data_IF_658268176943
#
_entry.id   IF_658268176943
#
_cell.length_a   1.000
_cell.length_b   1.000
_cell.length_c   1.000
_cell.angle_alpha   90.00
_cell.angle_beta   90.00
_cell.angle_gamma   90.00
#
_symmetry.space_group_name_H-M   'P 1'
#
loop_
_entity.id
_entity.type
_entity.pdbx_description
1 polymer ?
#
# COMPACT_ATOMS: atom_id res chain seq x y z
N UNK A 1 -7.12 29.78 16.08
CA UNK A 1 -5.56 29.43 16.88
C UNK A 1 -4.71 29.77 15.83
N UNK A 2 -3.77 30.66 16.20
CA UNK A 2 -2.36 30.98 15.55
C UNK A 2 -1.59 29.95 15.26
N UNK A 3 -1.21 29.50 14.12
CA UNK A 3 -0.20 28.32 13.91
C UNK A 3 1.06 28.51 14.69
N UNK A 4 1.17 27.84 15.75
CA UNK A 4 2.69 27.16 16.23
C UNK A 4 4.05 27.51 15.22
N UNK A 5 4.81 29.00 15.15
CA UNK A 5 5.73 29.09 14.26
C UNK A 5 7.34 28.63 14.98
N UNK A 6 7.88 27.91 13.96
CA UNK A 6 9.27 27.49 14.79
C UNK A 6 10.05 28.17 13.86
N UNK A 7 11.61 27.78 14.33
CA UNK A 7 13.16 28.18 13.62
C UNK A 7 13.95 27.03 12.99
N UNK A 8 14.40 27.07 12.04
CA UNK A 8 15.32 26.05 11.89
C UNK A 8 16.08 26.25 10.57
N UNK A 9 16.96 25.51 10.37
CA UNK A 9 17.64 25.46 8.99
C UNK A 9 17.88 24.67 7.96
N UNK A 10 17.72 25.19 7.17
CA UNK A 10 17.43 24.64 5.90
C UNK A 10 19.09 23.68 5.29
N UNK A 11 18.91 22.11 5.37
CA UNK A 11 20.13 21.07 5.79
C UNK A 11 20.28 20.30 4.10
N UNK A 12 19.17 20.75 3.24
CA UNK A 12 19.42 20.01 2.09
C UNK A 12 17.99 20.92 1.15
N UNK A 13 18.99 20.81 -0.06
CA UNK A 13 17.77 21.71 -1.12
C UNK A 13 17.75 20.67 -2.44
N UNK A 14 16.78 19.96 -2.78
CA UNK A 14 16.78 19.36 -4.60
C UNK A 14 16.00 20.18 -5.19
N UNK A 15 15.55 19.63 -6.66
CA UNK A 15 14.81 20.52 -7.47
C UNK A 15 13.35 21.01 -7.12
N UNK A 16 12.96 19.95 -6.25
CA UNK A 16 11.32 20.52 -6.32
C UNK A 16 11.06 20.47 -4.67
N UNK A 17 11.72 20.20 -3.74
CA UNK A 17 11.73 20.62 -2.16
C UNK A 17 13.19 20.64 -1.07
N UNK A 18 13.07 20.74 -0.27
CA UNK A 18 14.46 20.60 0.49
C UNK A 18 13.87 20.49 1.79
N UNK A 19 14.66 20.40 2.78
CA UNK A 19 14.81 19.42 4.28
C UNK A 19 14.99 20.73 5.04
N UNK A 20 14.70 20.94 6.06
CA UNK A 20 14.91 21.96 7.32
C UNK A 20 14.86 21.37 8.53
N UNK A 21 16.16 21.42 9.42
CA UNK A 21 16.45 21.06 10.52
C UNK A 21 15.83 22.21 11.65
N UNK A 22 15.22 21.43 13.17
CA UNK A 22 14.53 22.36 13.60
C UNK A 22 14.26 21.26 14.88
N UNK A 23 14.66 22.30 16.29
CA UNK A 23 14.23 21.73 17.29
C UNK A 23 12.93 22.15 17.82
N UNK A 24 12.02 23.13 17.30
CA UNK A 24 11.55 24.60 17.75
C UNK A 24 9.98 23.88 17.83
N UNK A 25 9.43 22.78 17.56
CA UNK A 25 8.44 21.87 17.79
C UNK A 25 8.49 20.51 18.78
N UNK A 26 9.81 20.61 19.24
CA UNK A 26 10.11 19.70 20.24
C UNK A 26 10.14 20.08 22.03
N UNK A 27 9.53 19.45 22.96
CA UNK A 27 9.40 19.88 24.32
C UNK A 27 11.17 19.93 24.61
N UNK A 28 11.53 18.84 24.17
CA UNK A 28 13.14 18.26 24.63
C UNK A 28 14.22 18.79 23.72
N UNK A 29 13.86 19.52 23.29
CA UNK A 29 15.11 20.23 22.36
C UNK A 29 15.66 19.52 21.12
N UNK A 30 15.05 18.34 20.84
CA UNK A 30 15.81 17.54 20.08
C UNK A 30 15.68 17.69 18.39
N UNK A 31 16.44 18.08 17.49
CA UNK A 31 16.37 18.44 16.06
C UNK A 31 15.89 17.08 15.30
N UNK A 32 14.82 18.01 15.10
CA UNK A 32 14.00 16.90 13.78
C UNK A 32 13.97 17.38 12.50
N UNK A 33 13.71 16.81 11.15
CA UNK A 33 13.60 17.14 9.79
C UNK A 33 12.67 17.46 9.48
N UNK A 34 12.15 18.38 8.54
CA UNK A 34 10.84 18.75 8.27
C UNK A 34 11.36 19.26 6.79
N UNK A 35 10.38 18.35 5.46
CA UNK A 35 10.40 18.67 4.06
C UNK A 35 9.38 19.56 3.69
N UNK A 36 10.31 20.37 2.95
CA UNK A 36 8.95 21.60 2.12
C UNK A 36 9.22 21.65 0.75
N UNK A 37 8.15 22.32 0.28
CA UNK A 37 7.87 22.29 -1.06
C UNK A 37 8.33 23.22 -2.27
N UNK A 38 9.88 23.08 -2.75
CA UNK A 38 10.12 24.38 -3.64
C UNK A 38 9.03 24.94 -4.31
N UNK A 39 9.10 26.48 -4.21
CA UNK A 39 7.97 27.40 -4.65
C UNK A 39 8.18 28.24 -5.82
N UNK A 40 7.44 28.38 -6.89
CA UNK A 40 8.18 29.33 -7.96
C UNK A 40 8.56 30.90 -7.38
N UNK A 41 8.54 31.47 -6.43
CA UNK A 41 9.10 32.65 -6.47
C UNK A 41 10.86 32.50 -5.72
N UNK A 42 10.97 30.78 -5.75
CA UNK A 42 11.73 30.86 -4.87
C UNK A 42 13.10 30.15 -6.44
N UNK A 43 12.25 30.03 -7.45
CA UNK A 43 12.95 29.92 -8.62
C UNK A 43 13.70 31.11 -9.81
N UNK A 44 14.39 31.16 -9.53
CA UNK A 44 15.68 32.38 -10.71
C UNK A 44 16.16 31.34 -11.76
N UNK A 45 15.89 31.99 -12.82
CA UNK A 45 16.42 31.61 -14.30
C UNK A 45 17.26 32.88 -14.92
N UNK A 46 18.61 32.86 -15.74
CA UNK A 46 19.41 33.61 -15.88
C UNK A 46 20.28 32.65 -16.86
N UNK A 47 20.39 33.28 -17.85
CA UNK A 47 21.15 33.10 -18.85
C UNK A 47 20.55 31.40 -19.49
N UNK A 48 19.41 31.08 -19.81
CA UNK A 48 18.75 29.49 -19.25
C UNK A 48 19.21 28.66 -18.46
N UNK A 49 19.62 28.82 -17.32
CA UNK A 49 20.11 28.42 -16.30
C UNK A 49 19.41 28.62 -15.15
N UNK A 50 18.48 27.64 -14.38
CA UNK A 50 17.80 27.58 -13.43
C UNK A 50 18.58 27.42 -12.09
N UNK A 51 18.42 27.97 -10.83
CA UNK A 51 18.85 28.41 -9.18
C UNK A 51 17.38 28.26 -8.85
N UNK A 52 17.72 27.55 -7.35
CA UNK A 52 16.88 27.63 -6.09
C UNK A 52 17.51 28.86 -5.05
N UNK A 53 16.63 29.49 -5.07
CA UNK A 53 17.08 30.49 -4.25
C UNK A 53 16.66 30.24 -3.20
N UNK A 54 17.25 30.28 -1.57
CA UNK A 54 16.71 29.74 -0.10
C UNK A 54 17.77 30.55 0.85
N UNK A 55 17.12 30.60 1.87
CA UNK A 55 17.67 31.44 2.92
C UNK A 55 18.44 30.54 3.64
N UNK A 56 19.40 29.65 4.53
CA UNK A 56 19.92 28.73 5.45
C UNK A 56 19.37 29.00 6.37
N UNK A 57 18.19 30.12 7.46
CA UNK A 57 17.80 30.32 8.47
C UNK A 57 16.47 30.46 8.29
N UNK A 58 15.33 30.10 8.61
CA UNK A 58 14.17 30.34 8.17
C UNK A 58 13.04 30.11 9.64
N UNK A 59 12.26 30.88 9.35
CA UNK A 59 11.02 30.39 10.17
C UNK A 59 9.81 29.86 9.70
N UNK A 60 9.12 28.77 10.03
CA UNK A 60 8.25 28.33 9.12
C UNK A 60 7.10 28.27 10.23
N UNK A 61 5.89 27.19 9.44
CA UNK A 61 4.45 26.85 10.09
C UNK A 61 4.44 25.41 9.66
N UNK A 62 3.84 24.27 10.87
CA UNK A 62 3.81 22.62 10.09
C UNK A 62 2.47 22.60 9.68
N UNK A 63 2.35 21.78 8.45
CA UNK A 63 1.34 21.67 7.60
C UNK A 63 1.12 19.95 8.07
N UNK A 64 0.09 19.49 8.03
CA UNK A 64 -0.20 18.04 7.54
C UNK A 64 -0.40 18.00 6.36
N UNK A 65 0.02 17.53 4.94
CA UNK A 65 -0.48 16.63 4.22
C UNK A 65 -0.82 15.99 3.92
N UNK A 66 -1.73 15.08 3.51
CA UNK A 66 -2.44 14.66 2.50
C UNK A 66 -2.04 14.07 1.56
N UNK A 67 -1.70 12.36 0.92
CA UNK A 67 -1.59 12.01 0.19
C UNK A 67 -0.04 12.50 -1.24
N UNK A 68 0.61 12.72 -0.37
CA UNK A 68 2.44 13.19 -1.35
C UNK A 68 2.88 12.14 -1.85
N UNK A 69 2.63 10.60 -0.79
CA UNK A 69 3.15 9.66 -1.59
C UNK A 69 2.07 8.94 -1.09
N UNK A 70 1.33 8.39 -2.41
CA UNK A 70 -0.38 7.90 -2.37
C UNK A 70 -0.95 7.49 -1.35
N UNK A 71 -0.82 7.48 -0.40
CA UNK A 71 -1.79 7.36 1.33
C UNK A 71 -0.79 7.53 2.46
N UNK A 72 0.04 8.03 2.29
CA UNK A 72 0.89 8.90 3.75
C UNK A 72 0.62 10.31 4.36
N UNK A 73 0.37 10.73 5.17
CA UNK A 73 0.54 12.14 5.57
C UNK A 73 1.96 12.46 5.94
N UNK A 74 2.34 13.55 5.41
CA UNK A 74 3.50 14.09 6.15
C UNK A 74 3.11 15.76 6.98
N UNK A 75 4.15 15.74 7.58
CA UNK A 75 4.42 17.08 8.33
C UNK A 75 5.34 17.59 7.78
N UNK A 76 4.98 18.93 6.49
CA UNK A 76 5.77 19.52 5.86
C UNK A 76 5.83 21.10 6.37
N UNK A 77 6.64 21.80 6.24
CA UNK A 77 6.98 22.99 7.01
C UNK A 77 6.64 23.92 5.38
N UNK A 78 5.52 25.07 5.91
CA UNK A 78 4.95 25.77 5.18
C UNK A 78 4.51 27.21 5.51
N UNK A 79 5.09 28.23 4.66
CA UNK A 79 4.71 29.36 5.18
C UNK A 79 6.80 30.46 5.43
N UNK A 80 7.44 29.58 4.58
CA UNK A 80 8.45 30.04 4.79
C UNK A 80 9.45 30.60 4.66
N UNK A 81 9.53 31.63 6.24
CA UNK A 81 10.22 32.92 5.79
C UNK A 81 11.90 32.79 6.50
N UNK A 82 12.58 33.53 5.33
CA UNK A 82 14.37 33.35 5.56
C UNK A 82 14.79 34.70 6.23
N UNK A 83 15.90 34.58 6.94
CA UNK A 83 16.65 35.67 7.46
C UNK A 83 18.19 35.23 7.30
N UNK A 84 18.55 36.72 6.71
CA UNK A 84 20.11 36.64 6.39
C UNK A 84 20.48 37.00 4.86
N UNK A 85 21.23 35.98 4.75
CA UNK A 85 22.13 36.10 3.34
C UNK A 85 21.15 35.39 2.34
N UNK A 86 21.07 35.86 1.08
CA UNK A 86 20.43 34.44 0.19
C UNK A 86 21.22 33.82 -0.71
N UNK A 87 20.90 32.63 -0.30
CA UNK A 87 22.07 31.51 -0.81
C UNK A 87 21.19 31.21 -2.29
N UNK A 88 22.03 30.53 -3.01
CA UNK A 88 21.64 30.01 -4.39
C UNK A 88 22.13 28.66 -4.62
N UNK A 89 21.32 27.75 -5.43
CA UNK A 89 21.38 26.63 -5.61
C UNK A 89 21.76 26.17 -7.32
N UNK A 90 21.84 25.51 -7.81
CA UNK A 90 21.67 24.99 -9.25
C UNK A 90 20.89 23.86 -9.59
N UNK A 91 19.62 24.08 -10.40
CA UNK A 91 19.12 23.08 -11.00
C UNK A 91 19.44 22.10 -11.39
N UNK A 92 19.51 21.32 -11.58
CA UNK A 92 20.55 19.99 -12.39
C UNK A 92 18.94 19.25 -12.54
N UNK A 93 18.26 19.61 -13.61
CA UNK A 93 16.97 19.15 -14.71
C UNK A 93 18.23 17.63 -15.21
N UNK A 94 17.13 16.71 -15.05
CA UNK A 94 17.88 15.60 -16.03
C UNK A 94 17.05 15.87 -17.75
N UNK A 95 18.46 16.05 -18.68
CA UNK A 95 18.06 16.02 -20.17
C UNK A 95 17.93 15.16 -20.35
N UNK A 96 17.76 13.79 -20.08
CA UNK A 96 17.79 12.25 -20.96
C UNK A 96 16.19 12.11 -21.00
N UNK A 97 16.35 11.22 -22.31
CA UNK A 97 14.95 11.05 -22.69
C UNK A 97 14.40 9.42 -21.49
N UNK A 98 13.19 9.04 -21.48
CA UNK A 98 12.91 8.21 -21.24
C UNK A 98 13.69 6.72 -21.15
N UNK A 99 14.53 6.30 -22.03
CA UNK A 99 14.94 4.89 -23.02
C UNK A 99 16.25 5.19 -21.94
N UNK A 100 17.15 6.18 -21.97
CA UNK A 100 18.34 6.57 -21.61
C UNK A 100 18.25 6.94 -20.10
N UNK A 101 17.24 7.42 -19.43
CA UNK A 101 16.71 6.99 -17.82
C UNK A 101 16.41 5.66 -17.44
N UNK A 102 15.54 4.92 -18.01
CA UNK A 102 15.74 3.40 -17.48
C UNK A 102 16.50 2.62 -18.17
N UNK A 103 17.91 2.75 -18.91
CA UNK A 103 19.08 2.17 -18.90
C UNK A 103 20.03 2.49 -18.07
N UNK A 104 20.13 3.69 -17.02
CA UNK A 104 20.92 4.04 -16.28
C UNK A 104 20.10 3.75 -14.40
N UNK A 105 18.59 3.42 -14.58
CA UNK A 105 18.21 3.10 -13.81
C UNK A 105 18.25 1.54 -13.71
N UNK A 106 18.55 0.61 -14.39
CA UNK A 106 19.07 -0.63 -14.98
C UNK A 106 20.23 -0.82 -14.07
N UNK A 107 20.97 -0.02 -14.56
CA UNK A 107 22.72 -0.20 -14.12
C UNK A 107 22.69 0.33 -12.97
N UNK A 108 21.94 1.48 -12.18
CA UNK A 108 21.93 1.27 -10.56
C UNK A 108 21.58 0.23 -9.92
N UNK A 109 20.77 -1.14 -10.46
CA UNK A 109 20.34 -1.62 -9.98
C UNK A 109 21.02 -3.35 -10.54
N UNK A 110 22.17 -2.94 -10.90
CA UNK A 110 23.06 -4.22 -11.56
C UNK A 110 22.60 -4.85 -12.67
N UNK A 111 21.55 -4.63 -13.33
CA UNK A 111 21.18 -5.52 -14.99
C UNK A 111 22.28 -5.12 -15.67
N UNK A 112 22.50 -6.21 -16.92
CA UNK A 112 22.86 -6.18 -18.21
C UNK A 112 22.38 -5.56 -19.04
N UNK A 113 23.03 -4.40 -19.30
CA UNK A 113 22.50 -3.81 -20.47
C UNK A 113 23.28 -3.37 -21.53
N UNK A 114 24.24 -4.59 -21.85
CA UNK A 114 25.27 -4.12 -22.74
C UNK A 114 25.46 -4.46 -23.96
N UNK A 115 24.14 -5.16 -23.86
CA UNK A 115 24.10 -5.41 -25.43
C UNK A 115 22.92 -4.22 -25.98
N UNK A 116 22.37 -3.18 -25.70
CA UNK A 116 21.45 -2.16 -25.36
C UNK A 116 22.31 -0.70 -25.52
N UNK A 117 23.16 -0.68 -24.45
CA UNK A 117 24.07 0.72 -24.10
C UNK A 117 24.73 1.81 -25.24
N UNK A 118 25.27 1.04 -26.54
CA UNK A 118 25.59 1.46 -27.71
C UNK A 118 24.56 1.82 -28.25
N UNK A 119 23.44 1.37 -28.53
CA UNK A 119 22.17 1.64 -29.29
C UNK A 119 21.69 2.58 -29.08
N UNK A 120 21.12 3.57 -30.69
CA UNK A 120 20.38 4.66 -30.53
C UNK A 120 18.62 4.66 -29.65
N UNK A 121 18.33 5.41 -29.25
CA UNK A 121 16.98 5.67 -28.55
C UNK A 121 15.55 4.93 -29.22
N UNK A 122 15.81 5.11 -30.35
CA UNK A 122 14.79 4.35 -31.28
C UNK A 122 15.05 2.48 -31.35
N UNK A 123 16.37 2.37 -31.09
CA UNK A 123 16.83 0.79 -30.52
C UNK A 123 16.29 0.24 -29.80
N UNK A 124 16.68 1.33 -28.46
CA UNK A 124 16.32 0.90 -27.07
C UNK A 124 14.97 0.59 -27.17
N UNK A 125 14.36 1.88 -27.85
CA UNK A 125 12.97 1.30 -27.34
C UNK A 125 12.26 0.38 -27.78
N UNK A 126 12.38 -0.18 -28.94
CA UNK A 126 12.12 -1.71 -29.77
C UNK A 126 12.84 -2.73 -29.25
N UNK A 127 13.55 -2.72 -28.48
CA UNK A 127 14.32 -3.75 -27.54
C UNK A 127 13.47 -4.03 -26.57
N UNK A 128 12.98 -2.56 -25.62
CA UNK A 128 12.42 -3.07 -24.63
C UNK A 128 10.78 -3.80 -24.56
N UNK A 129 10.21 -3.47 -26.17
CA UNK A 129 9.21 -3.78 -26.11
C UNK A 129 8.87 -5.24 -26.94
N UNK A 130 10.23 -5.56 -27.48
CA UNK A 130 10.15 -6.86 -27.76
C UNK A 130 10.37 -7.74 -26.80
N UNK A 131 11.10 -7.37 -25.56
CA UNK A 131 11.14 -8.16 -24.43
C UNK A 131 9.81 -8.08 -23.49
N UNK A 132 8.49 -7.46 -23.84
CA UNK A 132 7.27 -7.00 -23.13
C UNK A 132 7.70 -6.12 -22.65
N UNK A 133 8.60 -5.23 -21.94
CA UNK A 133 8.87 -4.23 -21.00
C UNK A 133 7.93 -3.29 -21.06
N UNK A 134 7.38 -2.69 -20.22
CA UNK A 134 6.57 -1.37 -20.44
C UNK A 134 7.02 -0.55 -19.15
N UNK A 135 6.10 0.86 -19.13
CA UNK A 135 6.99 2.04 -18.95
C UNK A 135 6.81 2.14 -17.36
N UNK A 136 5.85 1.11 -17.27
CA UNK A 136 4.89 1.17 -15.56
C UNK A 136 5.70 0.62 -14.86
N UNK A 137 7.03 -0.59 -15.69
CA UNK A 137 7.72 -1.66 -14.98
C UNK A 137 8.91 -0.91 -14.00
N UNK A 138 9.35 -0.08 -14.58
CA UNK A 138 10.21 1.08 -13.62
C UNK A 138 10.14 1.28 -11.98
N UNK A 139 9.10 0.83 -12.09
CA UNK A 139 8.45 1.09 -10.79
C UNK A 139 8.95 0.13 -9.66
N UNK A 140 9.28 -0.75 -10.32
CA UNK A 140 9.72 -2.45 -9.70
C UNK A 140 11.17 -1.71 -9.31
N UNK A 141 11.93 -1.32 -9.97
CA UNK A 141 13.61 -0.80 -9.43
C UNK A 141 13.42 0.47 -7.99
N UNK A 142 13.22 -0.32 -7.08
CA UNK A 142 12.88 0.34 -5.77
C UNK A 142 14.29 -0.71 -5.07
N UNK A 143 15.13 -0.47 -4.07
CA UNK A 143 15.48 -1.02 -3.04
C UNK A 143 14.79 -1.90 -2.02
N UNK A 144 14.57 -2.99 -2.12
CA UNK A 144 13.76 -3.69 -1.50
C UNK A 144 13.16 -4.95 -2.50
N UNK A 145 12.76 -4.34 -3.78
CA UNK A 145 12.65 -5.39 -4.67
C UNK A 145 13.88 -6.23 -4.90
N UNK A 146 14.77 -5.00 -5.18
CA UNK A 146 16.12 -5.59 -6.04
C UNK A 146 16.96 -5.00 -5.00
N UNK A 147 18.77 -5.12 -5.21
CA UNK A 147 19.32 -4.61 -4.51
C UNK A 147 20.01 -3.58 -5.19
N UNK A 148 20.16 -2.39 -5.09
CA UNK A 148 20.79 -1.58 -6.10
C UNK A 148 22.42 -1.85 -5.71
N UNK A 149 23.45 -1.56 -6.87
CA UNK A 149 24.89 -1.98 -6.92
C UNK A 149 25.79 -1.42 -6.16
N UNK A 150 25.20 -0.18 -5.62
CA UNK A 150 25.75 0.36 -4.26
C UNK A 150 25.65 -0.60 -3.12
N UNK A 151 24.38 -0.90 -2.80
CA UNK A 151 24.33 -1.70 -1.95
C UNK A 151 24.80 -3.03 -1.83
N UNK A 152 24.64 -3.63 -3.28
CA UNK A 152 25.22 -5.07 -3.42
C UNK A 152 26.76 -4.94 -2.99
N UNK A 153 27.37 -4.48 -3.53
CA UNK A 153 29.20 -4.30 -3.10
C UNK A 153 29.42 -4.21 -1.56
N UNK A 154 28.29 -3.86 -1.00
CA UNK A 154 28.45 -3.76 0.69
C UNK A 154 28.50 -5.36 0.94
N UNK A 155 27.70 -6.37 0.48
CA UNK A 155 27.82 -7.44 0.94
C UNK A 155 28.70 -8.61 -0.24
N UNK A 156 29.24 -8.26 -1.27
CA UNK A 156 30.17 -9.25 -2.05
C UNK A 156 30.95 -9.40 -1.12
N UNK A 157 31.71 -10.37 -1.05
CA UNK A 157 32.79 -11.11 -0.50
C UNK A 157 34.25 -10.73 -0.99
N UNK A 158 35.22 -9.86 -0.68
CA UNK A 158 36.61 -9.75 -1.12
C UNK A 158 36.69 -10.37 -2.69
N UNK A 159 37.04 -9.65 -3.26
CA UNK A 159 37.66 -10.50 -4.85
C UNK A 159 36.70 -11.27 -5.59
N UNK A 160 35.61 -10.47 -5.30
CA UNK A 160 34.31 -11.80 -6.33
C UNK A 160 33.90 -10.13 -6.70
N UNK A 161 33.77 -9.78 -8.03
CA UNK A 161 33.08 -9.00 -8.74
C UNK A 161 31.98 -8.71 -8.55
N UNK A 162 31.13 -7.27 -9.10
CA UNK A 162 29.60 -7.01 -8.62
C UNK A 162 29.07 -7.44 -9.98
N UNK A 163 29.89 -7.29 -10.88
CA UNK A 163 29.54 -7.54 -12.71
C UNK A 163 29.34 -9.39 -12.55
N UNK A 164 30.02 -10.33 -11.50
CA UNK A 164 29.54 -11.97 -11.79
C UNK A 164 28.03 -11.77 -11.17
N UNK A 165 27.33 -10.61 -11.30
CA UNK A 165 25.77 -11.00 -10.10
C UNK A 165 25.08 -10.32 -10.69
N UNK A 166 24.98 -9.96 -12.61
CA UNK A 166 24.49 -9.10 -13.34
C UNK A 166 22.88 -9.86 -13.70
N UNK A 167 21.95 -9.43 -13.61
CA UNK A 167 20.33 -9.37 -13.88
C UNK A 167 19.86 -9.01 -14.93
N UNK A 168 19.09 -10.00 -15.63
CA UNK A 168 18.64 -9.70 -16.79
C UNK A 168 17.33 -9.23 -17.01
N UNK A 169 17.06 -7.95 -18.14
CA UNK A 169 15.56 -7.28 -17.83
C UNK A 169 14.63 -7.82 -17.64
N UNK A 170 14.51 -8.65 -18.58
CA UNK A 170 13.53 -9.92 -18.52
C UNK A 170 12.70 -10.10 -17.36
N UNK A 171 13.29 -10.28 -15.97
CA UNK A 171 13.34 -10.68 -14.56
C UNK A 171 12.25 -9.45 -14.45
N UNK A 172 12.32 -8.35 -14.54
CA UNK A 172 11.25 -7.53 -14.05
C UNK A 172 9.83 -7.55 -14.90
N UNK A 173 10.00 -8.34 -16.40
CA UNK A 173 8.62 -8.57 -17.20
C UNK A 173 8.27 -9.73 -16.11
N UNK A 174 8.52 -10.93 -15.93
CA UNK A 174 8.29 -11.94 -15.33
C UNK A 174 7.63 -11.42 -13.95
N UNK A 175 8.60 -10.75 -12.90
CA UNK A 175 7.98 -10.10 -11.70
C UNK A 175 6.39 -8.98 -12.22
N UNK A 176 6.57 -8.10 -13.25
CA UNK A 176 5.99 -7.69 -13.56
C UNK A 176 4.18 -9.05 -14.02
N UNK A 177 4.37 -9.59 -14.30
CA UNK A 177 3.29 -11.12 -14.39
C UNK A 177 2.72 -11.08 -13.23
N UNK A 178 3.45 -11.32 -12.53
CA UNK A 178 3.12 -12.04 -11.06
C UNK A 178 2.81 -10.94 -10.22
N UNK A 179 2.76 -9.47 -10.27
CA UNK A 179 2.17 -8.87 -9.95
C UNK A 179 1.02 -8.42 -10.14
N UNK A 180 0.59 -8.58 -11.67
CA UNK A 180 -0.86 -8.61 -12.19
C UNK A 180 -1.61 -9.62 -11.65
N UNK A 181 -0.58 -11.10 -11.42
CA UNK A 181 -1.70 -12.11 -11.05
C UNK A 181 -1.99 -11.66 -9.75
N UNK A 182 -0.95 -11.01 -8.78
CA UNK A 182 -1.38 -10.99 -7.84
C UNK A 182 -2.47 -9.90 -7.23
N UNK A 183 -2.50 -8.82 -7.80
CA UNK A 183 -3.51 -7.73 -7.95
C UNK A 183 -4.91 -8.58 -8.11
N UNK A 184 -5.23 -9.29 -9.36
CA UNK A 184 -6.16 -9.96 -9.55
C UNK A 184 -6.78 -11.19 -8.22
N UNK A 185 -5.92 -11.96 -7.11
CA UNK A 185 -6.36 -11.77 -6.42
C UNK A 185 -6.54 -11.34 -5.49
N UNK A 186 -5.82 -10.08 -4.94
CA UNK A 186 -6.17 -9.00 -3.98
C UNK A 186 -7.45 -8.05 -4.81
N UNK A 187 -7.99 -8.31 -5.14
CA UNK A 187 -9.21 -7.65 -5.77
C UNK A 187 -10.33 -8.70 -5.71
N UNK A 188 -10.24 -9.52 -6.50
CA UNK A 188 -11.19 -10.96 -6.00
C UNK A 188 -11.10 -11.35 -4.53
N UNK A 189 -10.46 -11.37 -3.68
CA UNK A 189 -10.52 -11.37 -1.79
C UNK A 189 -11.37 -10.55 -1.29
N UNK A 190 -10.70 -9.13 -1.56
CA UNK A 190 -11.33 -7.62 -1.24
C UNK A 190 -13.15 -7.82 -1.62
N UNK A 191 -13.28 -7.97 -2.83
CA UNK A 191 -14.62 -8.61 -3.23
C UNK A 191 -15.62 -9.52 -2.46
N UNK A 192 -14.60 -10.81 -2.38
CA UNK A 192 -15.42 -11.58 -1.38
C UNK A 192 -16.11 -11.26 0.06
N UNK A 193 -14.30 -10.35 0.84
CA UNK A 193 -15.29 -9.76 1.83
C UNK A 193 -16.86 -9.31 1.99
N UNK A 194 -16.44 -7.99 1.03
CA UNK A 194 -17.78 -7.02 0.90
C UNK A 194 -19.20 -8.29 0.51
N UNK A 195 -19.09 -8.91 -0.35
CA UNK A 195 -20.14 -9.95 -0.68
C UNK A 195 -20.34 -10.79 0.15
N UNK A 196 -19.90 -11.21 1.21
CA UNK A 196 -19.74 -11.77 2.17
C UNK A 196 -21.08 -11.39 3.49
N UNK A 197 -20.65 -10.38 3.26
CA UNK A 197 -20.80 -9.24 4.23
C UNK A 197 -22.19 -8.83 3.67
N UNK A 198 -22.44 -8.68 2.41
CA UNK A 198 -23.61 -8.02 1.72
C UNK A 198 -25.10 -9.59 2.01
N UNK A 199 -23.99 -10.21 1.27
CA UNK A 199 -25.23 -11.66 1.53
C UNK A 199 -25.51 -12.00 3.16
N UNK A 200 -24.95 -11.77 4.14
CA UNK A 200 -24.71 -11.79 5.54
C UNK A 200 -25.75 -11.09 5.84
N UNK A 201 -26.00 -10.11 5.99
CA UNK A 201 -26.75 -8.88 5.67
C UNK A 201 -28.39 -9.38 5.05
N UNK A 202 -28.37 -9.61 3.68
CA UNK A 202 -29.81 -9.87 3.24
C UNK A 202 -30.51 -11.11 3.70
N UNK A 203 -29.51 -12.27 4.36
CA UNK A 203 -29.98 -13.58 4.82
C UNK A 203 -30.68 -12.88 6.14
N UNK A 204 -30.11 -12.11 6.98
CA UNK A 204 -30.93 -11.70 8.30
C UNK A 204 -32.57 -10.97 8.10
N UNK A 205 -32.34 -10.44 6.85
CA UNK A 205 -33.69 -10.07 6.65
C UNK A 205 -34.72 -11.21 6.04
N UNK A 206 -34.48 -12.30 6.11
CA UNK A 206 -35.18 -13.15 5.81
C UNK A 206 -35.91 -13.42 7.03
N UNK A 207 -35.60 -12.62 8.25
CA UNK A 207 -36.33 -12.84 9.47
C UNK A 207 -37.56 -11.89 9.43
N UNK A 208 -38.70 -12.21 9.41
CA UNK A 208 -39.70 -11.27 9.29
C UNK A 208 -39.54 -9.63 10.52
N UNK A 209 -38.93 -10.29 11.92
CA UNK A 209 -38.54 -9.15 12.54
C UNK A 209 -37.76 -8.38 12.48
N UNK A 210 -36.78 -8.48 11.20
CA UNK A 210 -35.45 -7.45 10.61
C UNK A 210 -36.52 -6.57 9.47
N UNK A 211 -37.85 -6.32 9.63
CA UNK A 211 -38.67 -5.34 8.56
C UNK A 211 -37.87 -3.79 9.35
N UNK A 212 -38.02 -3.68 11.24
CA UNK A 212 -37.98 -2.75 11.86
C UNK A 212 -36.43 -2.10 11.46
N UNK A 213 -35.66 -2.88 11.48
CA UNK A 213 -34.27 -2.40 11.68
C UNK A 213 -33.79 -1.77 10.13
N UNK A 214 -34.16 -2.65 9.26
CA UNK A 214 -34.09 -1.88 7.32
C UNK A 214 -34.75 -0.44 7.36
N UNK A 215 -36.69 -0.06 7.65
CA UNK A 215 -36.75 0.94 7.89
C UNK A 215 -35.99 2.31 8.58
N UNK A 216 -35.33 1.96 9.73
CA UNK A 216 -34.94 2.41 10.62
C UNK A 216 -33.08 2.46 9.94
N UNK A 217 -32.96 1.45 8.98
CA UNK A 217 -31.23 2.05 8.93
C UNK A 217 -31.24 2.42 7.94
N UNK A 218 -32.02 2.44 6.29
CA UNK A 218 -32.67 3.34 5.31
C UNK A 218 -32.99 4.71 5.50
N UNK A 219 -33.74 4.91 6.47
CA UNK A 219 -33.95 6.13 7.05
C UNK A 219 -32.85 7.07 7.42
N UNK A 220 -32.13 6.48 8.41
CA UNK A 220 -30.67 7.13 8.70
C UNK A 220 -29.80 7.10 7.98
N UNK A 221 -29.73 6.61 6.56
CA UNK A 221 -29.34 6.49 5.21
C UNK A 221 -29.62 7.69 4.46
N UNK A 222 -30.71 7.58 4.41
CA UNK A 222 -31.33 8.51 3.68
C UNK A 222 -31.18 10.41 4.54
N UNK A 223 -30.95 10.16 5.63
CA UNK A 223 -30.73 11.26 6.51
C UNK A 223 -29.52 11.90 6.31
N UNK A 224 -28.17 11.00 6.54
CA UNK A 224 -26.77 11.42 6.08
C UNK A 224 -26.53 11.42 5.01
N UNK A 225 -26.82 10.69 3.82
CA UNK A 225 -26.37 10.25 2.36
C UNK A 225 -27.00 11.11 1.48
N UNK A 226 -28.49 11.38 1.61
CA UNK A 226 -29.62 11.72 0.53
C UNK A 226 -30.30 10.71 0.17
N UNK A 227 -31.08 10.97 -0.90
CA UNK A 227 -32.08 9.66 -1.70
C UNK A 227 -31.20 8.99 -2.74
N UNK A 228 -30.00 9.58 -3.64
CA UNK A 228 -29.03 9.02 -4.96
C UNK A 228 -29.16 7.83 -4.86
N UNK A 229 -28.67 7.15 -3.98
CA UNK A 229 -28.50 5.00 -3.81
C UNK A 229 -30.06 4.68 -4.34
N UNK A 230 -30.71 5.07 -3.23
CA UNK A 230 -32.41 4.45 -3.65
C UNK A 230 -32.84 4.90 -5.16
N UNK A 231 -32.73 5.96 -5.26
CA UNK A 231 -33.15 6.59 -6.91
C UNK A 231 -32.76 5.95 -7.79
N UNK A 232 -31.25 5.90 -7.68
CA UNK A 232 -30.54 4.79 -8.67
C UNK A 232 -31.06 3.08 -8.68
N UNK A 233 -31.00 2.61 -7.79
CA UNK A 233 -31.76 1.05 -7.25
C UNK A 233 -32.84 0.85 -8.32
N UNK A 234 -33.84 2.12 -8.19
CA UNK A 234 -35.08 2.08 -8.67
C UNK A 234 -35.25 2.27 -9.86
N UNK A 235 -34.14 3.42 -10.51
CA UNK A 235 -33.56 3.05 -12.28
C UNK A 235 -33.66 1.81 -12.87
N UNK A 236 -32.38 1.29 -12.22
CA UNK A 236 -31.78 0.02 -12.58
C UNK A 236 -32.72 -1.45 -12.78
N UNK A 237 -34.09 -1.01 -12.22
CA UNK A 237 -35.22 -1.80 -12.19
C UNK A 237 -36.01 -1.66 -13.07
N UNK A 238 -35.98 -0.19 -13.47
CA UNK A 238 -36.95 0.61 -14.22
C UNK A 238 -37.31 -0.06 -15.41
N UNK A 239 -38.82 -0.71 -15.62
CA UNK A 239 -39.12 -1.57 -16.67
C UNK A 239 -38.10 -2.68 -17.18
N UNK A 240 -38.16 -3.48 -16.05
CA UNK A 240 -37.58 -4.61 -16.39
C UNK A 240 -38.87 -5.25 -15.34
N UNK A 241 -39.02 -6.71 -15.89
CA UNK A 241 -40.02 -7.44 -15.69
C UNK A 241 -39.78 -7.62 -14.25
N UNK A 242 -38.74 -8.10 -13.81
CA UNK A 242 -38.06 -8.37 -12.01
C UNK A 242 -38.95 -6.92 -11.21
N UNK A 243 -39.05 -5.79 -12.06
CA UNK A 243 -39.50 -5.02 -11.47
C UNK A 243 -41.34 -5.33 -10.43
N UNK A 244 -41.66 -6.17 -10.71
CA UNK A 244 -42.81 -6.99 -10.66
C UNK A 244 -42.76 -7.26 -9.18
N UNK A 245 -41.34 -7.67 -9.06
CA UNK A 245 -41.48 -8.70 -7.59
C UNK A 245 -41.39 -7.51 -6.20
N UNK A 246 -41.65 -6.32 -6.79
CA UNK A 246 -41.38 -5.54 -5.31
C UNK A 246 -41.93 -4.21 -5.68
N UNK A 247 -42.91 -3.74 -5.11
CA UNK A 247 -43.78 -2.49 -5.50
C UNK A 247 -42.94 -0.77 -4.93
N UNK A 248 -41.77 -0.57 -6.30
CA UNK A 248 -41.49 0.97 -6.31
C UNK A 248 -42.53 1.83 -5.98
N UNK A 249 -43.61 1.79 -6.39
CA UNK A 249 -44.64 2.70 -6.79
C UNK A 249 -44.87 3.55 -5.12
N UNK A 250 -45.76 2.14 -4.16
CA UNK A 250 -45.59 2.69 -2.83
C UNK A 250 -45.05 2.46 -1.98
N UNK A 251 -44.12 2.12 -1.82
CA UNK A 251 -42.72 2.16 -0.92
C UNK A 251 -42.06 3.12 -1.71
N UNK A 252 -41.73 3.98 -0.46
CA UNK A 252 -40.35 4.82 -0.23
C UNK A 252 -39.44 4.38 -0.66
N UNK A 253 -38.54 3.17 0.38
CA UNK A 253 -37.33 2.90 -0.25
C UNK A 253 -37.20 1.29 -1.58
N UNK A 254 -36.27 1.50 -2.06
CA UNK A 254 -35.59 0.47 -2.92
C UNK A 254 -35.38 -0.83 -2.07
N UNK A 255 -35.49 -2.60 -2.50
CA UNK A 255 -34.94 -3.67 -2.38
C UNK A 255 -33.68 -3.19 -0.65
N UNK A 256 -33.26 -3.07 -0.28
CA UNK A 256 -31.45 -3.03 0.51
C UNK A 256 -30.96 -3.87 -0.38
N UNK A 257 -31.24 -4.89 -0.70
CA UNK A 257 -30.00 -5.79 -2.03
C UNK A 257 -29.92 -4.86 -3.03
N UNK A 258 -30.78 -4.12 -3.55
CA UNK A 258 -30.47 -3.25 -4.98
C UNK A 258 -29.58 -1.86 -3.93
N UNK A 259 -29.83 -1.66 -2.88
CA UNK A 259 -29.23 -0.57 -2.54
C UNK A 259 -27.33 -1.56 -1.71
N UNK A 260 -27.22 -2.20 -1.22
CA UNK A 260 -26.22 -2.70 -1.23
C UNK A 260 -25.15 -3.15 -2.41
N UNK A 261 -25.73 -3.98 -3.33
CA UNK A 261 -24.95 -3.91 -4.57
C UNK A 261 -24.20 -2.84 -5.07
N UNK A 262 -24.94 -1.63 -4.89
CA UNK A 262 -23.90 -0.01 -5.43
C UNK A 262 -22.98 0.25 -4.61
N UNK A 263 -23.01 0.13 -3.25
CA UNK A 263 -21.67 0.22 -1.73
C UNK A 263 -20.63 -0.16 -2.15
N UNK A 264 -19.74 0.49 -2.48
CA UNK A 264 -18.19 0.31 -2.03
C UNK A 264 -18.01 0.06 -1.00
N UNK A 265 -16.41 -0.34 -0.43
CA UNK A 265 -16.13 -0.70 0.94
C UNK A 265 -15.96 0.65 1.85
N UNK A 266 -16.37 1.79 1.26
CA UNK A 266 -16.31 3.00 2.30
C UNK A 266 -17.80 2.68 2.69
N UNK A 267 -18.37 3.18 1.63
CA UNK A 267 -20.05 2.85 2.01
C UNK A 267 -21.10 2.33 2.57
N UNK A 268 -19.97 0.51 2.15
CA UNK A 268 -20.41 -0.04 3.19
C UNK A 268 -20.43 0.01 4.89
N UNK A 269 -18.59 0.33 4.92
CA UNK A 269 -18.92 0.72 6.16
C UNK A 269 -19.66 1.39 6.77
N UNK A 270 -20.22 2.43 6.40
CA UNK A 270 -20.88 3.68 6.51
C UNK A 270 -22.21 2.61 7.18
N UNK A 271 -22.96 2.41 5.77
CA UNK A 271 -24.10 1.75 6.22
C UNK A 271 -23.86 0.43 7.25
N UNK A 272 -22.62 -0.48 7.40
CA UNK A 272 -22.83 -1.26 8.81
C UNK A 272 -22.60 -0.85 9.91
N UNK A 273 -22.13 0.57 10.28
CA UNK A 273 -22.38 1.73 11.28
C UNK A 273 -23.92 1.74 11.76
N UNK A 274 -24.45 1.98 10.83
CA UNK A 274 -26.20 2.90 10.59
C UNK A 274 -27.16 1.67 11.06
N UNK A 275 -26.91 0.53 10.09
CA UNK A 275 -27.31 -1.07 10.70
C UNK A 275 -27.01 -1.94 12.26
N UNK A 276 -25.76 -1.61 12.59
CA UNK A 276 -25.56 -2.20 14.10
C UNK A 276 -26.28 -1.23 15.17
N UNK A 277 -26.40 0.11 14.89
CA UNK A 277 -26.81 1.30 15.87
C UNK A 277 -28.43 0.60 15.73
N UNK A 278 -29.19 0.35 14.97
CA UNK A 278 -30.63 0.32 14.61
C UNK A 278 -30.35 -1.48 15.23
N UNK A 279 -29.71 -2.03 14.82
CA UNK A 279 -29.78 -3.69 15.68
C UNK A 279 -29.88 -3.37 17.32
N UNK A 280 -28.84 -2.33 17.69
CA UNK A 280 -28.60 -2.83 19.13
C UNK A 280 -29.40 -3.25 20.10
N UNK A 281 -29.62 -3.82 20.99
CA UNK A 281 -30.80 -4.20 22.04
C UNK A 281 -31.37 -5.21 21.11
N UNK A 282 -31.80 -5.12 20.32
CA UNK A 282 -32.96 -6.42 19.22
C UNK A 282 -32.26 -7.55 18.93
N UNK A 283 -31.26 -7.30 17.43
CA UNK A 283 -31.06 -8.43 16.98
C UNK A 283 -28.96 -8.20 17.02
N UNK A 284 -28.50 -8.55 18.10
CA UNK A 284 -27.49 -8.87 18.15
C UNK A 284 -26.63 -10.27 18.60
N UNK A 285 -25.39 -10.29 17.38
CA UNK A 285 -24.99 -11.68 17.42
C UNK A 285 -23.62 -11.44 16.89
N UNK A 286 -23.01 -12.95 17.49
CA UNK A 286 -21.67 -12.74 17.26
C UNK A 286 -20.92 -12.46 15.44
N UNK A 287 -21.68 -12.85 14.80
CA UNK A 287 -21.39 -12.46 13.34
C UNK A 287 -21.66 -10.76 13.11
N UNK A 288 -22.67 -10.47 13.87
CA UNK A 288 -23.01 -8.68 13.64
C UNK A 288 -21.65 -7.83 14.65
N UNK A 289 -21.20 -8.61 15.44
CA UNK A 289 -20.37 -7.73 16.10
C UNK A 289 -18.82 -7.85 15.31
N UNK A 290 -18.41 -9.10 14.67
CA UNK A 290 -17.43 -9.50 14.05
C UNK A 290 -17.17 -8.39 12.79
N UNK A 291 -18.61 -8.31 11.96
CA UNK A 291 -18.40 -7.86 11.19
C UNK A 291 -18.60 -6.06 11.37
N UNK A 292 -19.01 -5.38 12.27
CA UNK A 292 -18.81 -3.74 12.98
C UNK A 292 -16.99 -3.69 13.24
N UNK A 293 -16.65 -4.81 14.19
CA UNK A 293 -15.47 -4.83 14.39
C UNK A 293 -14.37 -4.65 12.40
N UNK A 294 -14.56 -5.89 11.86
CA UNK A 294 -14.17 -5.68 10.52
C UNK A 294 -14.08 -4.14 9.81
N UNK A 295 -15.74 -3.41 9.67
CA UNK A 295 -15.63 -2.42 8.97
C UNK A 295 -14.49 -0.89 9.58
N UNK A 296 -13.77 -1.88 10.41
CA UNK A 296 -13.27 -0.48 10.64
C UNK A 296 -11.34 -0.18 10.09
N UNK A 297 -11.61 -1.77 9.78
CA UNK A 297 -10.27 -1.76 8.95
C UNK A 297 -10.49 -1.70 7.75
N UNK A 298 -11.81 -0.98 6.85
CA UNK A 298 -11.84 -1.03 5.50
C UNK A 298 -11.61 -0.03 4.84
N UNK A 299 -11.46 1.00 5.71
CA UNK A 299 -10.16 1.91 5.26
C UNK A 299 -8.96 1.89 4.94
N UNK A 300 -7.88 0.52 5.15
CA UNK A 300 -6.66 -0.21 5.39
C UNK A 300 -7.28 -0.84 4.10
N UNK A 301 -8.32 -1.93 4.18
CA UNK A 301 -8.28 -2.73 2.52
C UNK A 301 -8.39 -1.82 1.56
N UNK A 302 -9.19 -0.60 1.40
CA UNK A 302 -9.30 0.16 0.32
C UNK A 302 -8.11 0.64 -0.50
N UNK A 303 -6.97 0.49 0.17
CA UNK A 303 -5.75 0.92 -0.25
C UNK A 303 -5.47 -0.13 -1.24
N UNK A 304 -5.42 -1.38 -0.94
CA UNK A 304 -5.06 -2.47 -1.82
C UNK A 304 -5.78 -3.09 -3.14
N UNK A 305 -7.38 -2.31 -2.64
CA UNK A 305 -8.21 -2.51 -3.60
C UNK A 305 -8.45 -1.57 -4.74
N UNK A 306 -8.09 -0.18 -4.29
CA UNK A 306 -7.57 0.53 -5.35
C UNK A 306 -6.18 0.74 -6.21
N UNK A 307 -5.49 0.34 -5.38
CA UNK A 307 -4.25 -0.08 -6.21
C UNK A 307 -3.97 -1.09 -6.95
N UNK A 308 -5.30 -2.30 -7.06
CA UNK A 308 -5.52 -3.70 -7.76
C UNK A 308 -6.20 -2.58 -8.83
N UNK A 309 -7.28 -2.19 -8.56
CA UNK A 309 -8.12 -1.53 -9.44
C UNK A 309 -7.52 -0.88 -10.12
N UNK A 310 -6.60 0.15 -10.29
CA UNK A 310 -5.77 1.00 -10.83
C UNK A 310 -4.88 0.29 -11.40
N UNK A 311 -4.20 -1.09 -11.35
CA UNK A 311 -2.95 -1.54 -12.13
C UNK A 311 -1.56 -0.60 -11.53
N UNK A 312 -1.71 -0.34 -10.65
CA UNK A 312 -0.60 -0.01 -9.53
C UNK A 312 0.33 -1.00 -9.21
N UNK A 313 1.65 -1.20 -9.03
CA UNK A 313 2.69 -2.01 -9.00
C UNK A 313 2.29 -2.22 -7.06
N UNK A 314 2.04 -3.11 -6.95
CA UNK A 314 1.96 -3.96 -6.02
C UNK A 314 3.24 -4.25 -4.74
N UNK A 315 3.70 -5.11 -5.49
CA UNK A 315 4.98 -5.80 -5.11
C UNK A 315 6.20 -4.76 -4.50
N UNK A 316 5.93 -3.32 -5.93
CA UNK A 316 6.81 -2.40 -5.09
C UNK A 316 6.20 -1.38 -4.25
N UNK A 317 5.17 -1.55 -3.83
CA UNK A 317 4.81 -0.60 -3.17
C UNK A 317 4.33 -1.41 -1.30
N UNK A 318 4.59 -2.51 -1.39
CA UNK A 318 5.38 -3.61 -0.58
C UNK A 318 6.65 -3.59 0.07
N UNK A 319 7.37 -2.93 -0.50
CA UNK A 319 8.83 -3.49 -0.67
C UNK A 319 9.72 -2.10 -0.50
N UNK A 320 8.88 -0.96 -1.07
CA UNK A 320 9.28 0.29 -1.29
C UNK A 320 9.54 1.25 0.53
N UNK A 321 10.84 1.19 0.83
CA UNK A 321 10.91 1.90 1.84
C UNK A 321 10.45 3.41 1.84
N UNK A 322 10.78 3.84 0.75
CA UNK A 322 9.87 5.10 0.64
C UNK A 322 8.29 5.67 0.60
N UNK A 323 7.83 4.10 1.17
CA UNK A 323 6.53 4.04 1.19
C UNK A 323 5.67 4.85 1.96
N UNK A 324 6.61 4.86 2.86
CA UNK A 324 6.42 6.20 4.48
C UNK A 324 7.25 7.08 4.30
N UNK A 325 6.45 8.10 4.30
CA UNK A 325 7.37 9.33 3.73
C UNK A 325 8.15 10.30 5.31
N UNK A 326 7.55 9.60 6.14
CA UNK A 326 8.00 9.32 7.86
C UNK A 326 8.62 8.81 8.49
N UNK A 327 9.12 7.80 7.11
CA UNK A 327 10.02 6.66 7.93
C UNK A 327 10.85 6.87 8.93
N UNK A 328 12.31 7.91 8.35
CA UNK A 328 12.92 7.87 9.44
C UNK A 328 12.92 8.55 10.55
N UNK A 329 11.62 9.31 10.83
CA UNK A 329 11.16 10.09 11.73
C UNK A 329 10.15 9.50 12.90
N UNK A 330 9.95 8.09 12.26
CA UNK A 330 8.55 7.03 13.05
C UNK A 330 9.55 6.01 13.44
N UNK A 331 10.97 5.26 12.92
CA UNK A 331 11.84 4.81 13.27
C UNK A 331 12.41 5.54 14.47
N UNK A 332 13.17 6.55 14.54
CA UNK A 332 13.93 7.03 15.95
C UNK A 332 13.08 7.62 17.03
N UNK A 333 11.76 7.79 16.69
CA UNK A 333 11.13 7.80 18.33
C UNK A 333 9.24 7.12 18.07
N UNK A 334 9.63 5.46 17.65
CA UNK A 334 8.52 4.80 17.75
C UNK A 334 7.01 4.98 18.28
N UNK A 335 7.56 5.41 19.90
CA UNK A 335 6.56 5.44 21.38
C UNK A 335 5.75 6.76 20.94
N UNK A 336 6.25 7.49 20.64
CA UNK A 336 5.82 9.17 20.82
C UNK A 336 4.96 9.60 18.82
N UNK A 337 5.98 8.66 18.04
CA UNK A 337 5.39 9.38 17.06
C UNK A 337 4.03 8.50 15.70
N UNK A 338 3.92 7.39 16.58
CA UNK A 338 3.15 5.55 16.34
C UNK A 338 2.08 5.77 17.55
N UNK A 339 0.94 4.77 17.11
CA UNK A 339 0.38 4.44 17.69
C UNK A 339 0.37 2.73 17.65
N UNK A 340 1.68 2.18 17.32
CA UNK A 340 1.94 1.26 16.64
C UNK A 340 0.98 0.34 17.82
N UNK A 341 1.72 0.04 19.37
CA UNK A 341 1.53 -0.71 20.49
C UNK A 341 -0.41 -0.64 20.76
N UNK A 342 -0.95 0.36 19.98
CA UNK A 342 -2.34 0.44 20.09
C UNK A 342 -3.36 -0.24 19.16
N UNK A 343 -2.46 -0.89 18.11
CA UNK A 343 -2.77 -1.19 16.32
C UNK A 343 -3.17 -2.63 16.88
N UNK A 344 -4.07 -3.07 16.26
CA UNK A 344 -5.12 -4.45 16.73
C UNK A 344 -4.29 -5.45 16.76
N UNK A 345 -3.54 -5.56 15.39
CA UNK A 345 -2.53 -6.34 14.70
C UNK A 345 -1.35 -6.79 15.49
N UNK A 346 -1.26 -5.77 16.14
CA UNK A 346 0.25 -5.55 17.08
C UNK A 346 0.56 -6.83 17.91
N UNK A 347 -0.02 -7.40 18.97
CA UNK A 347 -0.04 -8.40 19.64
C UNK A 347 0.29 -9.71 18.49
N UNK A 348 -0.86 -9.70 17.39
CA UNK A 348 -0.33 -11.12 16.62
C UNK A 348 0.66 -11.62 15.97
N UNK A 349 1.62 -9.93 15.54
CA UNK A 349 2.71 -9.79 14.92
C UNK A 349 3.33 -10.40 16.24
N UNK A 350 3.61 -9.47 17.20
CA UNK A 350 4.06 -9.62 18.36
C UNK A 350 4.66 -10.83 18.76
N UNK A 351 3.70 -11.78 18.98
CA UNK A 351 3.52 -13.17 18.95
C UNK A 351 4.05 -14.07 18.66
N UNK A 352 3.60 -13.45 16.93
CA UNK A 352 4.68 -14.55 15.91
C UNK A 352 6.06 -14.11 16.14
N UNK A 353 6.65 -13.06 16.02
CA UNK A 353 7.85 -12.60 16.36
C UNK A 353 8.75 -13.22 17.34
N UNK A 354 8.40 -13.49 18.96
CA UNK A 354 8.39 -14.08 20.07
C UNK A 354 8.48 -15.78 19.71
N UNK A 355 7.55 -16.19 18.80
CA UNK A 355 7.89 -17.69 18.60
C UNK A 355 9.11 -17.90 17.60
N UNK A 356 9.52 -17.39 17.24
CA UNK A 356 10.84 -17.12 16.21
C UNK A 356 12.13 -16.73 16.63
N UNK A 357 12.11 -16.87 18.11
CA UNK A 357 13.00 -16.06 18.73
C UNK A 357 13.64 -14.66 18.62
N UNK A 358 13.07 -13.95 18.49
CA UNK A 358 13.22 -12.57 18.12
C UNK A 358 13.16 -11.60 19.51
N UNK A 359 14.44 -10.84 19.79
CA UNK A 359 14.43 -9.98 21.03
C UNK A 359 13.18 -9.23 21.26
N UNK A 360 12.49 -9.21 22.39
CA UNK A 360 11.73 -8.20 22.64
C UNK A 360 11.67 -6.62 22.66
N UNK A 361 12.74 -6.36 22.23
CA UNK A 361 12.81 -4.82 21.92
C UNK A 361 13.22 -4.72 21.06
N UNK A 362 13.76 -5.42 19.86
CA UNK A 362 13.50 -4.86 18.62
C UNK A 362 11.97 -4.96 17.63
N UNK A 363 11.08 -6.14 18.61
CA UNK A 363 9.95 -6.45 17.86
C UNK A 363 9.07 -5.12 17.62
N UNK A 364 9.10 -3.88 18.20
CA UNK A 364 8.80 -2.78 17.80
C UNK A 364 9.20 -2.23 16.34
N UNK A 365 9.97 -2.13 16.46
CA UNK A 365 11.12 -1.50 15.11
C UNK A 365 10.51 -2.18 13.74
N UNK A 366 10.37 -3.79 13.82
CA UNK A 366 10.34 -4.80 13.06
C UNK A 366 8.62 -4.72 12.76
N UNK A 367 7.80 -5.29 13.99
CA UNK A 367 6.17 -4.48 13.63
C UNK A 367 6.07 -2.84 12.53
N UNK A 368 7.18 -1.70 12.89
CA UNK A 368 6.96 -0.98 12.53
C UNK A 368 7.18 -0.55 10.42
N UNK A 369 7.64 -1.60 10.46
CA UNK A 369 8.36 -1.43 8.78
C UNK A 369 6.75 -2.21 8.16
N UNK A 370 5.94 -3.03 9.11
CA UNK A 370 4.82 -3.27 8.38
C UNK A 370 3.70 -2.05 8.54
N UNK A 371 3.65 -1.66 9.62
CA UNK A 371 2.90 -0.32 10.20
C UNK A 371 2.67 0.73 9.55
N UNK A 372 3.96 1.69 9.11
CA UNK A 372 4.58 2.27 8.31
C UNK A 372 3.85 2.37 6.77
N UNK A 373 4.62 1.35 6.23
CA UNK A 373 3.77 0.76 5.29
C UNK A 373 2.25 0.44 5.23
N UNK A 374 1.57 1.48 3.90
CA UNK A 374 0.16 1.13 4.21
C UNK A 374 -0.05 -0.11 3.03
N UNK A 375 0.08 -0.57 2.41
CA UNK A 375 0.43 -1.64 1.30
C UNK A 375 0.26 -3.14 2.49
N UNK A 376 1.57 -3.02 3.36
CA UNK A 376 1.91 -4.43 4.14
C UNK A 376 0.86 -4.53 5.33
N UNK A 377 0.35 -2.82 5.87
CA UNK A 377 -0.90 -2.86 6.98
C UNK A 377 -1.93 -3.74 6.39
N UNK A 378 -2.28 -2.95 5.00
CA UNK A 378 -3.56 -3.31 4.26
C UNK A 378 -3.23 -5.18 3.74
N UNK A 379 -2.85 -5.72 3.59
CA UNK A 379 -2.18 -7.22 3.45
C UNK A 379 -2.15 -7.46 4.89
N UNK A 380 -1.98 -7.61 6.24
CA UNK A 380 -1.90 -7.70 7.22
C UNK A 380 -3.43 -8.11 7.39
N UNK A 381 -4.24 -6.72 7.50
CA UNK A 381 -5.50 -6.94 8.04
C UNK A 381 -6.10 -7.41 6.64
N UNK A 382 -5.97 -7.84 5.60
CA UNK A 382 -6.75 -8.81 4.85
C UNK A 382 -6.63 -10.02 5.42
N UNK A 383 -5.64 -10.65 5.64
CA UNK A 383 -5.53 -11.75 6.25
C UNK A 383 -6.39 -12.16 7.37
N UNK A 384 -6.45 -10.93 8.52
CA UNK A 384 -6.79 -11.26 9.41
C UNK A 384 -8.23 -11.15 9.41
N UNK A 385 -8.80 -10.56 8.15
CA UNK A 385 -10.53 -10.70 8.04
C UNK A 385 -10.90 -12.09 7.69
N UNK A 386 -10.12 -12.45 7.00
CA UNK A 386 -10.03 -13.51 6.59
C UNK A 386 -10.08 -14.61 7.57
N UNK A 387 -8.82 -14.65 8.48
CA UNK A 387 -9.18 -15.72 8.93
C UNK A 387 -10.15 -15.20 10.04
N UNK A 388 -10.37 -14.24 10.78
CA UNK A 388 -11.40 -13.88 12.19
C UNK A 388 -12.84 -13.86 11.70
N UNK A 389 -12.80 -13.35 10.36
CA UNK A 389 -14.34 -12.80 9.47
C UNK A 389 -14.74 -13.90 8.90
N UNK A 390 -13.91 -13.93 8.09
CA UNK A 390 -14.87 -14.70 6.46
C UNK A 390 -14.53 -16.53 6.54
N UNK A 391 -13.88 -16.87 7.57
CA UNK A 391 -13.72 -18.36 7.45
C UNK A 391 -14.85 -18.99 8.92
N UNK A 392 -15.99 -17.88 9.60
CA UNK A 392 -17.26 -18.18 9.67
C UNK A 392 -18.26 -17.57 9.29
N UNK A 393 -18.00 -16.37 8.52
CA UNK A 393 -19.03 -15.74 8.33
C UNK A 393 -19.45 -16.80 6.74
N UNK A 394 -18.42 -16.90 6.02
CA UNK A 394 -18.58 -18.01 4.50
C UNK A 394 -17.07 -18.90 4.34
N UNK A 395 -17.87 -20.14 4.73
CA UNK A 395 -16.90 -21.20 4.73
C UNK A 395 -16.13 -21.59 3.34
N UNK A 396 -17.17 -21.07 2.86
CA UNK A 396 -16.88 -21.81 0.88
C UNK A 396 -15.97 -20.74 0.70
N UNK A 397 -16.38 -19.10 0.42
CA UNK A 397 -15.55 -18.38 -0.07
C UNK A 397 -13.82 -18.32 0.84
N UNK A 398 -13.89 -18.34 1.99
CA UNK A 398 -12.64 -18.91 2.97
C UNK A 398 -12.12 -20.13 2.34
N UNK A 399 -12.39 -20.78 1.88
CA UNK A 399 -12.05 -21.85 1.35
C UNK A 399 -11.13 -22.16 0.17
N UNK A 400 -11.76 -20.96 -0.86
CA UNK A 400 -11.72 -20.73 -2.29
C UNK A 400 -9.77 -19.78 -2.09
N UNK A 401 -10.41 -18.52 -0.92
CA UNK A 401 -9.02 -17.92 -0.22
C UNK A 401 -7.82 -18.83 0.04
N UNK A 402 -7.97 -19.57 0.70
CA UNK A 402 -7.03 -20.22 1.34
C UNK A 402 -6.49 -20.88 -0.05
N UNK A 403 -7.03 -22.25 -0.75
CA UNK A 403 -6.55 -22.42 -1.78
C UNK A 403 -5.51 -21.66 -2.63
N UNK A 404 -6.05 -20.38 -2.79
CA UNK A 404 -5.77 -19.48 -3.91
C UNK A 404 -4.20 -18.94 -3.58
N UNK A 405 -4.69 -18.80 -1.93
CA UNK A 405 -3.36 -18.11 -1.39
C UNK A 405 -2.31 -19.20 -0.68
N UNK A 406 -2.53 -19.88 -0.60
CA UNK A 406 -1.74 -21.00 -0.67
C UNK A 406 -0.83 -21.59 -1.24
N UNK A 407 -1.80 -21.93 -2.94
CA UNK A 407 -0.55 -22.00 -4.19
C UNK A 407 -0.03 -21.12 -4.75
N UNK A 408 -0.29 -19.99 -4.12
CA UNK A 408 0.34 -18.45 -4.76
C UNK A 408 1.83 -18.51 -3.64
N UNK A 409 1.29 -18.02 -2.26
CA UNK A 409 2.56 -17.54 -1.52
C UNK A 409 3.57 -18.85 -1.13
N UNK A 410 2.92 -20.10 -0.99
CA UNK A 410 3.62 -21.07 -0.67
C UNK A 410 5.12 -21.28 -1.50
N UNK A 411 6.23 -21.15 -1.02
CA UNK A 411 7.37 -20.98 -1.36
C UNK A 411 8.53 -22.88 -1.21
N UNK A 412 9.59 -22.98 -1.91
CA UNK A 412 10.15 -24.01 -1.04
C UNK A 412 11.26 -23.49 -0.63
N UNK A 413 11.27 -24.19 0.73
CA UNK A 413 12.02 -24.12 1.69
C UNK A 413 13.81 -24.74 1.28
N UNK A 414 13.74 -25.68 0.85
CA UNK A 414 15.11 -26.46 0.12
C UNK A 414 15.32 -25.24 -1.09
N UNK A 415 16.83 -25.09 -1.51
CA UNK A 415 17.54 -23.98 -2.76
C UNK A 415 17.71 -25.27 -3.83
N UNK A 416 17.32 -26.27 -3.73
CA UNK A 416 18.12 -27.22 -4.78
C UNK A 416 16.35 -26.75 -6.00
N UNK A 417 15.07 -27.65 -4.79
CA UNK A 417 13.76 -27.24 -5.64
C UNK A 417 13.41 -25.80 -5.91
N UNK A 418 13.60 -24.97 -5.22
CA UNK A 418 13.83 -23.43 -5.68
C UNK A 418 14.04 -23.32 -7.01
N UNK A 419 15.40 -23.57 -7.13
CA UNK A 419 16.00 -23.49 -8.46
C UNK A 419 15.96 -24.27 -9.72
N UNK A 420 15.05 -25.41 -9.41
CA UNK A 420 14.70 -26.30 -10.81
C UNK A 420 13.10 -25.59 -10.51
N UNK A 421 12.56 -24.84 -9.79
CA UNK A 421 11.09 -24.78 -10.07
C UNK A 421 11.06 -23.32 -10.96
N UNK A 422 12.69 -22.22 -10.77
CA UNK A 422 13.10 -21.50 -11.78
C UNK A 422 13.36 -21.35 -13.02
N UNK A 423 13.85 -22.76 -13.52
CA UNK A 423 14.30 -23.26 -14.83
C UNK A 423 13.23 -23.36 -15.74
N UNK A 424 11.66 -23.81 -15.22
CA UNK A 424 10.81 -23.91 -16.02
C UNK A 424 9.12 -22.98 -15.48
N UNK A 425 9.57 -21.80 -15.54
CA UNK A 425 8.43 -21.17 -15.04
C UNK A 425 7.74 -21.03 -16.29
N UNK A 426 5.89 -21.43 -15.75
CA UNK A 426 4.70 -21.51 -16.63
C UNK A 426 3.91 -20.11 -16.38
N UNK A 427 4.65 -19.03 -17.33
CA UNK A 427 3.54 -17.83 -17.22
C UNK A 427 1.73 -18.27 -16.76
N UNK A 428 1.21 -19.08 -17.27
CA UNK A 428 -0.35 -19.18 -16.95
C UNK A 428 -0.32 -19.65 -15.71
N UNK A 429 0.76 -20.01 -15.25
CA UNK A 429 0.81 -20.79 -13.28
C UNK A 429 2.15 -19.77 -12.74
N UNK A 430 1.84 -18.63 -12.69
CA UNK A 430 2.60 -17.99 -11.86
C UNK A 430 2.29 -18.24 -10.05
N UNK A 431 3.25 -18.34 -9.67
CA UNK A 431 3.60 -18.59 -7.89
C UNK A 431 4.47 -16.94 -7.65
N UNK A 432 4.43 -16.94 -6.27
CA UNK A 432 5.28 -15.29 -5.67
C UNK A 432 6.93 -15.40 -5.73
N UNK A 433 6.97 -16.59 -5.76
CA UNK A 433 8.22 -17.25 -5.72
C UNK A 433 8.63 -17.12 -7.59
N UNK A 434 8.27 -16.98 -7.84
CA UNK A 434 8.79 -17.42 -9.33
C UNK A 434 9.67 -15.56 -9.85
N UNK A 435 9.28 -14.70 -9.07
CA UNK A 435 9.98 -13.79 -9.19
C UNK A 435 11.62 -13.82 -8.63
N UNK A 436 12.22 -15.26 -8.15
CA UNK A 436 13.52 -15.73 -7.48
C UNK A 436 14.15 -14.47 -6.56
N UNK A 437 15.20 -14.85 -6.86
CA UNK A 437 16.08 -14.31 -5.60
C UNK A 437 16.42 -13.19 -5.85
N UNK A 438 15.81 -12.05 -6.01
CA UNK A 438 15.85 -10.77 -6.81
C UNK A 438 16.46 -9.74 -5.78
N UNK A 439 16.94 -9.92 -4.29
CA UNK A 439 17.83 -9.43 -3.78
C UNK A 439 18.88 -10.42 -3.42
N UNK A 440 19.66 -11.58 -4.15
CA UNK A 440 20.77 -12.53 -3.86
C UNK A 440 20.57 -12.77 -2.64
N UNK A 441 19.72 -12.79 -1.82
CA UNK A 441 19.29 -13.24 -0.19
C UNK A 441 20.52 -14.32 0.10
N UNK A 442 21.09 -15.16 -0.19
CA UNK A 442 22.30 -16.17 -0.39
C UNK A 442 23.26 -15.22 -0.08
N UNK A 443 23.51 -14.23 -0.53
CA UNK A 443 24.70 -13.28 -0.36
C UNK A 443 24.49 -12.23 0.44
N UNK A 444 23.39 -11.50 0.40
CA UNK A 444 23.37 -10.28 1.19
C UNK A 444 22.33 -10.64 2.28
N UNK A 445 22.13 -11.38 2.53
CA UNK A 445 20.74 -12.02 3.94
C UNK A 445 19.83 -10.72 4.15
N UNK A 446 19.37 -10.74 2.75
CA UNK A 446 18.29 -9.74 2.52
C UNK A 446 17.36 -10.50 2.13
N UNK A 447 15.80 -10.85 2.80
CA UNK A 447 15.29 -11.55 2.49
C UNK A 447 14.20 -11.24 0.83
N UNK A 448 13.94 -12.18 -0.24
CA UNK A 448 13.35 -11.70 -1.17
C UNK A 448 11.72 -11.68 -0.71
N UNK A 449 11.26 -10.53 -1.90
CA UNK A 449 10.03 -9.94 -1.52
C UNK A 449 9.05 -11.06 -1.18
N UNK A 450 8.85 -11.99 -1.95
CA UNK A 450 8.46 -12.76 -1.86
C UNK A 450 8.28 -13.79 -0.72
N UNK A 451 9.25 -13.58 0.13
CA UNK A 451 9.47 -14.02 1.54
C UNK A 451 8.20 -12.94 2.57
N UNK A 452 9.00 -12.37 2.45
CA UNK A 452 8.30 -10.98 3.23
C UNK A 452 6.78 -11.04 3.56
N UNK A 453 6.50 -11.08 2.00
CA UNK A 453 4.99 -11.06 1.81
C UNK A 453 4.10 -11.94 2.06
N UNK A 454 4.72 -13.28 2.14
CA UNK A 454 4.11 -14.68 2.28
C UNK A 454 4.34 -14.64 4.11
N UNK A 455 5.32 -14.53 4.75
CA UNK A 455 5.62 -14.43 6.10
C UNK A 455 4.38 -13.43 6.97
N UNK A 456 4.67 -12.38 6.46
CA UNK A 456 3.73 -11.65 6.73
C UNK A 456 1.79 -12.05 6.87
N UNK A 457 1.69 -13.07 6.00
CA UNK A 457 0.53 -13.70 5.75
C UNK A 457 0.39 -15.20 6.64
N UNK A 458 1.58 -15.48 6.41
CA UNK A 458 1.47 -16.78 7.55
C UNK A 458 1.70 -16.51 9.16
N UNK A 459 2.12 -15.56 9.53
CA UNK A 459 2.11 -14.98 10.93
C UNK A 459 0.57 -14.89 11.20
N UNK A 460 -0.31 -13.92 10.42
CA UNK A 460 -1.13 -13.67 10.63
C UNK A 460 -2.13 -15.30 10.91
N UNK A 461 -2.02 -16.27 10.15
CA UNK A 461 -2.52 -17.66 10.03
C UNK A 461 -2.57 -18.47 11.07
N UNK A 462 -1.08 -18.97 11.46
CA UNK A 462 -0.58 -19.07 12.88
C UNK A 462 -0.75 -19.01 14.12
N UNK A 463 -1.73 -17.50 14.31
CA UNK A 463 -2.11 -17.25 15.39
C UNK A 463 -3.47 -17.53 15.50
N UNK A 464 -4.23 -17.99 14.25
CA UNK A 464 -6.00 -18.66 13.74
C UNK A 464 -5.51 -19.93 14.17
N UNK A 465 -4.37 -20.67 13.91
CA UNK A 465 -4.88 -22.03 13.18
C UNK A 465 -4.66 -23.16 14.19
N UNK A 466 -3.82 -22.49 15.32
CA UNK A 466 -2.96 -22.96 17.10
C UNK A 466 -4.48 -23.21 17.74
#
# INVERSE_FOLDING_TARGET
MAKKRGTGRIIKIYNNYGIISSSSFNKEGIEEEFPFQITKDMILEEDGVTYVNYFEYVSFSLNNADGIRRQGRIIEAIEIQGQGELLRQLRQLPNQNYVRDTIEKLKMFNFDVSDIEEMNDTEIYEYFKIIDFQPRMRNYLVDGVFISKTSLNLFIPEGTSVDDFKLKPQIIVVLDKIDQKFRLYLMEWVLQIENAIKSYISRVLTDQNARVIVSETLDMWKRKKGTKHIEKARIVKQYRRDSDSYDYILNEFAPIEDILDQLDLTELREFINYWYEACKGRFMSRQLELIKHAADFFPELSVLRNASAHGRSIIAGFMDPDFNANWDMEFDNLERRTKIKSWVLYEILEQSWIKRGVDSESIPQRVQTIYGNSYRRSWVTLNYIFMKLISFLDPHAFGIFREQADFFLKYPLDIEEHFESLRNVNLLNLRLFHMGFTTMEQITGIPAPYKEIANEAFFIWEHYMN
#
